data_IF_838907466240
#
_entry.id   IF_838907466240
#
_cell.length_a   1.000
_cell.length_b   1.000
_cell.length_c   1.000
_cell.angle_alpha   90.00
_cell.angle_beta   90.00
_cell.angle_gamma   90.00
#
_symmetry.space_group_name_H-M   'P 1'
#
loop_
_entity.id
_entity.type
_entity.pdbx_description
1 polymer ?
#
# COMPACT_ATOMS: atom_id res chain seq x y z
N UNK A 1 0.79 8.79 3.64
CA UNK A 1 1.04 7.21 5.02
C UNK A 1 0.82 6.41 3.54
N UNK A 2 1.10 5.65 4.47
CA UNK A 2 1.27 3.92 3.46
C UNK A 2 0.06 3.51 3.71
N UNK A 3 -0.59 3.00 2.44
CA UNK A 3 -1.78 2.05 2.42
C UNK A 3 -1.78 0.61 3.24
N UNK A 4 -2.83 0.89 4.68
CA UNK A 4 -2.39 -0.14 5.80
C UNK A 4 -2.48 -1.71 5.04
N UNK A 5 -1.86 -2.62 4.90
CA UNK A 5 -1.69 -3.70 4.58
C UNK A 5 -3.31 -4.89 4.21
N UNK A 6 -3.77 -4.72 3.07
CA UNK A 6 -4.94 -4.90 2.76
C UNK A 6 -4.77 -6.32 2.28
N UNK A 7 -4.71 -7.25 2.81
CA UNK A 7 -4.86 -8.69 2.20
C UNK A 7 -5.84 -8.94 1.49
N UNK A 8 -6.82 -7.29 0.85
CA UNK A 8 -7.82 -8.08 0.03
C UNK A 8 -6.99 -8.13 -1.20
N UNK A 9 -8.10 -8.91 -2.57
CA UNK A 9 -8.01 -9.21 -3.44
C UNK A 9 -7.37 -8.32 -4.26
N UNK A 10 -6.99 -7.20 -4.01
CA UNK A 10 -6.59 -6.10 -4.89
C UNK A 10 -5.36 -5.17 -4.30
N UNK A 11 -4.85 -5.70 -3.69
CA UNK A 11 -3.53 -5.48 -3.31
C UNK A 11 -2.26 -5.36 -3.74
N UNK A 12 -1.34 -4.43 -4.04
CA UNK A 12 -0.31 -4.20 -5.13
C UNK A 12 0.67 -5.71 -4.71
N UNK A 13 0.74 -6.07 -3.58
CA UNK A 13 1.81 -7.52 -3.06
C UNK A 13 1.01 -8.67 -4.32
N UNK A 14 -0.68 -8.68 -4.42
CA UNK A 14 -1.30 -9.65 -5.23
C UNK A 14 -1.06 -9.25 -6.45
N UNK A 15 -0.78 -7.95 -6.96
CA UNK A 15 -0.28 -7.94 -8.17
C UNK A 15 1.17 -7.35 -8.62
N UNK A 16 1.39 -7.87 -8.03
CA UNK A 16 2.85 -8.23 -7.91
C UNK A 16 3.24 -9.39 -8.02
N UNK A 17 2.41 -10.62 -7.37
CA UNK A 17 2.51 -12.18 -7.28
C UNK A 17 2.06 -12.32 -8.97
N UNK A 18 0.85 -11.66 -9.53
CA UNK A 18 0.52 -11.92 -10.93
C UNK A 18 1.32 -11.78 -11.89
N UNK A 19 1.98 -10.84 -11.66
CA UNK A 19 3.37 -10.26 -12.80
C UNK A 19 4.51 -11.36 -12.04
N UNK A 20 4.72 -11.79 -11.29
CA UNK A 20 6.01 -12.49 -11.36
C UNK A 20 5.47 -14.60 -11.70
N UNK A 21 4.07 -14.53 -11.83
CA UNK A 21 3.49 -15.85 -11.73
C UNK A 21 3.61 -15.68 -13.88
N UNK A 22 3.13 -14.42 -14.39
CA UNK A 22 3.04 -14.32 -15.75
C UNK A 22 4.76 -14.54 -16.04
N UNK A 23 5.74 -13.97 -15.95
CA UNK A 23 7.21 -13.98 -16.15
C UNK A 23 7.87 -15.33 -15.89
N UNK A 24 6.99 -15.98 -14.94
CA UNK A 24 7.72 -17.66 -14.62
C UNK A 24 7.46 -18.93 -15.72
N UNK A 25 6.07 -17.97 -15.98
CA UNK A 25 5.12 -19.18 -17.35
C UNK A 25 5.95 -18.75 -18.30
N UNK A 26 6.54 -17.42 -19.04
CA UNK A 26 6.83 -17.42 -20.56
C UNK A 26 8.46 -18.03 -20.30
N UNK A 27 9.40 -17.35 -19.02
CA UNK A 27 10.55 -18.09 -19.13
C UNK A 27 10.54 -19.55 -18.91
N UNK A 28 9.32 -20.01 -18.64
CA UNK A 28 9.06 -21.73 -18.74
C UNK A 28 9.94 -22.44 -17.75
N UNK A 29 9.97 -21.44 -16.50
CA UNK A 29 10.91 -21.69 -15.31
C UNK A 29 10.11 -22.37 -14.66
N UNK A 30 10.32 -23.38 -13.54
CA UNK A 30 8.98 -24.48 -12.75
C UNK A 30 9.35 -23.49 -11.46
N UNK A 31 8.41 -23.32 -10.60
CA UNK A 31 8.54 -22.60 -8.59
C UNK A 31 9.66 -23.20 -8.34
N UNK A 32 10.32 -24.96 -8.38
CA UNK A 32 11.22 -25.58 -7.64
C UNK A 32 12.37 -24.81 -8.57
N UNK A 33 12.93 -24.64 -9.60
CA UNK A 33 13.51 -23.81 -10.60
C UNK A 33 14.03 -22.17 -9.33
N UNK A 34 12.80 -21.39 -9.58
CA UNK A 34 12.47 -19.75 -9.07
C UNK A 34 12.75 -20.21 -7.62
N UNK A 35 12.71 -21.06 -7.07
CA UNK A 35 12.76 -21.37 -5.02
C UNK A 35 14.20 -21.40 -5.14
N UNK A 36 14.93 -22.55 -5.76
CA UNK A 36 16.17 -22.56 -6.02
C UNK A 36 17.23 -21.07 -5.81
N UNK A 37 16.61 -20.37 -7.51
CA UNK A 37 17.22 -19.13 -7.58
C UNK A 37 16.97 -18.19 -6.85
N UNK A 38 16.02 -18.07 -6.36
CA UNK A 38 15.79 -17.11 -5.38
C UNK A 38 16.48 -17.72 -3.70
N UNK A 39 16.93 -18.62 -3.21
CA UNK A 39 17.84 -19.01 -2.03
C UNK A 39 16.26 -19.23 -1.10
N UNK A 40 15.15 -19.49 -1.94
CA UNK A 40 13.63 -19.57 -0.63
C UNK A 40 13.16 -21.12 -0.60
N UNK A 41 12.56 -21.70 -0.13
CA UNK A 41 11.90 -22.73 0.00
C UNK A 41 10.49 -22.92 -1.12
N UNK A 42 10.39 -24.10 -1.78
CA UNK A 42 9.71 -24.22 -2.92
C UNK A 42 7.94 -24.06 -2.11
N UNK A 43 7.94 -24.86 -1.07
CA UNK A 43 7.00 -24.53 -0.01
C UNK A 43 6.23 -22.74 -0.04
N UNK A 44 7.33 -22.27 0.37
CA UNK A 44 7.24 -20.46 0.75
C UNK A 44 6.95 -19.69 -1.28
N UNK A 45 7.69 -20.05 -1.81
CA UNK A 45 6.98 -20.02 -3.29
C UNK A 45 5.54 -20.01 -4.02
N UNK A 46 5.39 -20.99 -3.26
CA UNK A 46 4.19 -21.84 -3.36
C UNK A 46 3.09 -21.18 -3.18
N UNK A 47 3.07 -20.58 -1.97
CA UNK A 47 2.38 -19.43 -1.08
C UNK A 47 1.97 -17.97 -1.21
N UNK A 48 3.61 -17.77 -1.85
CA UNK A 48 3.21 -16.43 -2.29
C UNK A 48 3.26 -16.51 -3.42
N UNK A 49 3.31 -17.12 -4.45
CA UNK A 49 2.22 -16.67 -5.69
C UNK A 49 0.84 -17.38 -5.49
N UNK A 50 0.49 -17.71 -4.76
CA UNK A 50 -0.98 -18.58 -4.12
C UNK A 50 -1.52 -17.04 -3.78
N UNK A 51 -0.46 -15.61 -3.32
CA UNK A 51 -0.75 -14.93 -2.68
C UNK A 51 -1.51 -15.66 -1.20
N UNK A 52 -1.22 -16.75 -0.57
CA UNK A 52 -1.51 -17.35 1.04
C UNK A 52 -0.75 -16.72 2.07
N UNK A 53 0.47 -16.08 1.69
CA UNK A 53 1.78 -15.60 2.39
C UNK A 53 2.11 -14.52 2.38
N UNK A 54 1.71 -12.81 2.58
CA UNK A 54 2.38 -12.07 2.80
C UNK A 54 4.01 -12.02 2.24
N UNK A 55 4.62 -11.37 1.21
CA UNK A 55 5.69 -11.41 0.64
C UNK A 55 6.44 -10.33 1.11
N UNK A 56 8.04 -10.36 1.59
CA UNK A 56 8.79 -9.40 2.06
C UNK A 56 9.07 -8.50 0.69
N UNK A 57 9.52 -7.37 1.15
CA UNK A 57 10.14 -6.38 0.01
C UNK A 57 11.87 -7.56 -0.56
N UNK A 58 12.52 -7.91 0.76
CA UNK A 58 13.49 -8.73 0.22
C UNK A 58 13.06 -9.87 -0.64
N UNK A 59 11.99 -10.69 -0.13
CA UNK A 59 11.91 -11.86 -0.61
C UNK A 59 11.28 -11.38 -2.23
N UNK A 60 10.67 -10.29 -2.27
CA UNK A 60 9.95 -9.73 -3.69
C UNK A 60 11.58 -9.70 -4.72
N UNK A 61 12.46 -8.70 -4.28
CA UNK A 61 13.66 -8.50 -4.82
C UNK A 61 14.52 -9.75 -5.46
N UNK A 62 14.35 -10.69 -4.26
CA UNK A 62 15.81 -12.48 -4.62
C UNK A 62 14.78 -12.81 -5.74
N UNK A 63 13.19 -12.75 -6.03
CA UNK A 63 12.46 -13.35 -6.83
C UNK A 63 12.42 -12.77 -8.19
N UNK A 64 12.18 -11.93 -8.18
CA UNK A 64 12.72 -10.72 -9.55
C UNK A 64 14.27 -11.02 -9.84
N UNK A 65 14.89 -10.87 -9.03
CA UNK A 65 16.35 -11.03 -9.23
C UNK A 65 16.39 -12.61 -10.40
N UNK A 66 15.89 -13.38 -10.15
CA UNK A 66 15.63 -15.17 -9.95
C UNK A 66 15.60 -15.20 -11.47
N UNK A 67 14.09 -14.02 -12.11
CA UNK A 67 13.52 -13.91 -12.68
C UNK A 67 13.87 -13.08 -13.78
N UNK A 68 15.10 -12.41 -13.45
CA UNK A 68 15.92 -11.25 -14.47
C UNK A 68 14.70 -10.31 -14.44
N UNK A 69 13.74 -9.42 -13.42
CA UNK A 69 13.41 -8.71 -13.61
C UNK A 69 13.60 -7.51 -13.11
N UNK A 70 13.59 -6.17 -13.29
CA UNK A 70 13.98 -5.07 -12.73
C UNK A 70 12.37 -5.02 -11.32
N UNK A 71 13.16 -4.87 -10.28
CA UNK A 71 11.93 -4.48 -8.96
C UNK A 71 10.94 -3.08 -9.46
N UNK A 72 11.39 -2.51 -10.01
CA UNK A 72 10.84 -1.06 -9.81
C UNK A 72 10.00 -0.82 -11.07
N UNK A 73 10.51 -1.43 -12.13
CA UNK A 73 9.50 -1.78 -13.61
C UNK A 73 8.20 -2.51 -12.64
N UNK A 74 8.17 -3.89 -12.08
CA UNK A 74 7.24 -4.83 -11.48
C UNK A 74 6.34 -3.73 -10.59
N UNK A 75 6.68 -2.90 -9.86
CA UNK A 75 6.34 -1.99 -8.98
C UNK A 75 5.18 -0.92 -9.68
N UNK A 76 5.79 -0.68 -10.76
CA UNK A 76 5.40 0.57 -11.85
C UNK A 76 4.41 -0.07 -12.53
N UNK A 77 4.64 -1.14 -12.83
CA UNK A 77 3.22 -2.07 -13.76
C UNK A 77 2.23 -2.64 -12.18
N UNK A 78 2.46 -3.04 -11.33
CA UNK A 78 1.52 -3.39 -10.36
C UNK A 78 0.82 -2.37 -10.00
N UNK A 79 1.30 -0.93 -9.96
CA UNK A 79 0.23 0.26 -9.47
C UNK A 79 -0.12 1.01 -10.98
N UNK A 80 -0.16 0.74 -11.95
CA UNK A 80 -0.68 1.26 -12.83
C UNK A 80 -1.76 0.92 -13.61
N UNK A 81 -2.87 1.63 -13.48
CA UNK A 81 -4.43 1.34 -13.56
C UNK A 81 -4.90 0.57 -14.54
N UNK A 82 -4.27 1.30 -15.94
CA UNK A 82 -4.24 0.67 -16.80
C UNK A 82 -3.91 -0.20 -17.85
N UNK A 83 -3.14 -1.16 -17.08
CA UNK A 83 -2.19 -2.20 -16.86
C UNK A 83 -3.80 -3.18 -17.09
N UNK A 84 -4.19 -3.13 -16.22
CA UNK A 84 -5.59 -3.59 -15.62
C UNK A 84 -6.98 -4.01 -16.67
N UNK A 85 -7.17 -4.78 -17.17
CA UNK A 85 -8.69 -5.46 -17.03
C UNK A 85 -8.06 -5.24 -19.14
N UNK A 86 -7.04 -5.35 -19.92
CA UNK A 86 -6.68 -5.87 -21.00
C UNK A 86 -5.11 -7.25 -21.00
N UNK A 87 -6.25 -8.33 -21.55
CA UNK A 87 -5.49 -9.36 -21.90
C UNK A 87 -4.52 -9.25 -22.35
N UNK A 88 -3.05 -10.12 -22.55
CA UNK A 88 -1.65 -9.93 -23.24
C UNK A 88 -1.07 -8.55 -23.59
N UNK A 89 -2.08 -7.26 -23.27
CA UNK A 89 -1.20 -5.80 -23.53
C UNK A 89 -0.25 -5.80 -22.67
N UNK A 90 -0.22 -5.67 -21.58
CA UNK A 90 1.09 -5.36 -21.03
C UNK A 90 2.45 -6.46 -20.34
N UNK A 91 3.54 -6.36 -20.66
CA UNK A 91 5.03 -6.51 -20.34
C UNK A 91 5.85 -5.71 -19.50
N UNK A 92 6.19 -6.60 -18.18
CA UNK A 92 7.56 -6.18 -17.54
C UNK A 92 8.50 -6.45 -18.13
N UNK A 93 9.18 -5.63 -18.34
CA UNK A 93 10.89 -6.21 -19.44
C UNK A 93 10.66 -7.01 -20.55
N UNK A 94 9.50 -7.30 -21.03
CA UNK A 94 8.76 -7.74 -22.45
C UNK A 94 8.25 -9.02 -21.82
N UNK A 95 8.19 -9.13 -20.87
CA UNK A 95 7.43 -10.91 -19.88
C UNK A 95 5.68 -10.38 -19.70
N UNK A 96 4.84 -11.01 -20.34
CA UNK A 96 3.26 -10.85 -20.39
C UNK A 96 3.04 -10.82 -18.90
N UNK A 97 1.69 -10.44 -18.29
CA UNK A 97 1.66 -10.58 -17.38
C UNK A 97 0.71 -11.31 -17.18
N UNK A 98 0.06 -12.88 -16.04
CA UNK A 98 -0.33 -14.26 -16.14
C UNK A 98 -1.85 -13.12 -15.44
N UNK A 99 -2.86 -13.70 -15.89
CA UNK A 99 -4.32 -13.76 -16.05
C UNK A 99 -4.77 -13.50 -14.83
N UNK A 100 -5.55 -12.16 -14.60
CA UNK A 100 -6.42 -11.80 -13.31
C UNK A 100 -7.32 -12.73 -12.86
N UNK A 101 -7.54 -13.17 -11.65
CA UNK A 101 -8.44 -13.92 -11.00
C UNK A 101 -9.62 -13.18 -11.22
N UNK A 102 -9.64 -11.42 -11.00
CA UNK A 102 -11.31 -10.85 -11.03
C UNK A 102 -11.00 -9.91 -12.25
N UNK A 103 -12.23 -9.84 -13.04
CA UNK A 103 -12.92 -9.27 -13.70
C UNK A 103 -12.81 -7.67 -13.65
N UNK A 104 -12.99 -7.21 -14.58
CA UNK A 104 -12.94 -5.59 -14.81
C UNK A 104 -14.25 -5.15 -13.42
N UNK A 105 -15.51 -5.73 -13.33
CA UNK A 105 -16.46 -5.66 -12.71
C UNK A 105 -15.85 -5.67 -10.81
N UNK A 106 -15.22 -7.22 -10.61
CA UNK A 106 -14.71 -7.00 -8.87
C UNK A 106 -14.22 -6.44 -8.81
N UNK A 107 -13.07 -5.64 -9.54
CA UNK A 107 -12.34 -3.94 -9.48
C UNK A 107 -13.61 -3.21 -8.96
N UNK A 108 -14.34 -2.58 -9.78
CA UNK A 108 -15.03 -1.67 -9.72
C UNK A 108 -16.16 -1.50 -8.43
N UNK A 109 -16.26 -3.06 -8.06
CA UNK A 109 -17.29 -3.29 -6.61
C UNK A 109 -16.38 -3.17 -5.49
N UNK A 110 -15.08 -3.62 -5.85
CA UNK A 110 -14.28 -2.94 -4.48
C UNK A 110 -14.00 -1.84 -4.15
N UNK A 111 -13.35 -1.02 -5.35
CA UNK A 111 -13.19 0.17 -5.76
C UNK A 111 -14.62 1.35 -4.49
N UNK A 112 -15.65 0.36 -5.11
CA UNK A 112 -16.68 1.05 -4.43
C UNK A 112 -17.00 0.50 -3.16
N UNK A 113 -16.87 -0.05 -2.43
CA UNK A 113 -16.50 -0.48 -1.19
C UNK A 113 -15.25 -0.15 -0.10
N UNK A 114 -14.25 0.26 -0.86
CA UNK A 114 -13.30 0.71 -0.09
C UNK A 114 -13.76 2.10 -0.21
N UNK A 115 -13.70 2.81 -1.29
CA UNK A 115 -13.68 4.59 -0.98
C UNK A 115 -15.13 4.53 0.07
N UNK A 116 -16.36 3.89 0.06
CA UNK A 116 -17.24 3.78 1.51
C UNK A 116 -16.42 3.47 2.90
N UNK A 117 -15.27 2.71 2.82
CA UNK A 117 -14.82 2.32 3.93
C UNK A 117 -13.88 3.60 4.53
N UNK A 118 -13.07 4.38 3.18
CA UNK A 118 -12.46 5.17 3.28
C UNK A 118 -13.14 6.44 3.94
N UNK A 119 -14.24 6.63 3.50
CA UNK A 119 -15.17 7.77 3.83
C UNK A 119 -15.82 7.41 5.40
N UNK A 120 -16.35 6.49 5.29
CA UNK A 120 -16.87 6.47 6.95
C UNK A 120 -15.61 6.28 7.53
N UNK A 121 -14.38 5.59 7.60
CA UNK A 121 -13.31 6.04 8.70
C UNK A 121 -13.02 7.72 8.48
N UNK A 122 -12.73 8.30 7.80
CA UNK A 122 -12.98 9.94 7.46
C UNK A 122 -13.97 10.24 8.63
N UNK A 123 -15.55 10.14 8.47
CA UNK A 123 -16.46 10.64 8.72
C UNK A 123 -16.52 9.95 10.78
N UNK A 124 -16.00 8.47 11.29
CA UNK A 124 -15.58 8.65 12.54
C UNK A 124 -14.20 8.97 13.07
N UNK A 125 -13.41 9.62 12.41
CA UNK A 125 -12.56 10.77 12.99
C UNK A 125 -12.97 12.03 12.46
N UNK A 126 -14.10 12.56 12.40
CA UNK A 126 -14.40 13.70 12.38
C UNK A 126 -15.42 13.57 13.27
N UNK A 127 -16.27 12.33 13.99
CA UNK A 127 -17.11 12.83 14.86
C UNK A 127 -16.41 11.86 15.93
N UNK A 128 -15.30 11.54 16.29
CA UNK A 128 -14.82 11.37 17.56
C UNK A 128 -13.80 12.67 17.91
N UNK A 129 -13.81 13.32 17.25
CA UNK A 129 -13.13 14.48 17.37
C UNK A 129 -14.11 15.03 18.57
N UNK A 130 -15.16 15.53 18.99
CA UNK A 130 -16.08 16.78 19.20
C UNK A 130 -16.31 15.39 20.48
N UNK A 131 -15.69 15.01 21.55
CA UNK A 131 -16.39 15.16 23.04
C UNK A 131 -14.79 15.09 24.04
N UNK A 132 -14.36 16.19 24.06
CA UNK A 132 -13.86 16.53 26.11
C UNK A 132 -13.31 18.17 25.67
N UNK A 133 -13.63 19.35 26.45
CA UNK A 133 -12.92 20.02 27.47
C UNK A 133 -12.01 21.27 26.53
N UNK A 134 -12.97 22.36 25.82
CA UNK A 134 -12.60 23.21 26.26
C UNK A 134 -14.07 24.52 27.20
N UNK A 135 -14.30 23.83 28.29
CA UNK A 135 -15.16 25.13 29.18
C UNK A 135 -13.72 25.81 30.02
N UNK A 136 -13.19 27.00 29.64
CA UNK A 136 -12.47 27.77 30.19
C UNK A 136 -13.14 29.34 30.53
N UNK A 137 -13.95 29.38 30.84
CA UNK A 137 -14.56 30.68 31.39
C UNK A 137 -13.85 30.90 32.80
N UNK A 138 -12.80 31.65 32.88
CA UNK A 138 -12.23 31.98 34.05
C UNK A 138 -11.22 32.88 33.61
N UNK A 139 -10.93 34.00 32.98
CA UNK A 139 -10.22 35.12 33.27
C UNK A 139 -9.81 35.59 34.72
N UNK A 140 -8.84 35.57 34.77
CA UNK A 140 -8.09 35.59 36.30
C UNK A 140 -7.63 37.46 36.21
N UNK A 141 -8.22 37.91 37.30
CA UNK A 141 -7.70 39.39 37.91
C UNK A 141 -7.01 39.75 37.15
N UNK A 142 -6.76 41.14 36.85
CA UNK A 142 -5.87 42.44 36.25
C UNK A 142 -5.28 42.87 37.78
N UNK A 143 -3.67 42.81 37.62
CA UNK A 143 -3.03 42.83 38.77
C UNK A 143 -2.88 44.68 39.10
N UNK A 144 -3.33 45.32 40.69
CA UNK A 144 -3.29 46.53 40.85
C UNK A 144 -2.37 47.31 40.43
N UNK A 145 -2.58 48.44 39.31
CA UNK A 145 -1.82 49.85 40.03
C UNK A 145 -0.95 50.07 40.62
N UNK A 146 0.58 50.45 40.78
CA UNK A 146 1.66 50.55 41.20
C UNK A 146 2.65 51.39 40.90
N UNK A 147 2.40 52.28 41.44
CA UNK A 147 3.40 53.72 41.68
C UNK A 147 4.34 54.21 40.49
N UNK A 148 4.04 55.43 39.84
CA UNK A 148 4.46 56.53 39.39
C UNK A 148 5.49 57.41 40.35
N UNK A 149 6.22 56.73 40.42
CA UNK A 149 7.60 57.53 41.27
C UNK A 149 8.05 58.53 40.21
N UNK A 150 7.91 60.02 40.57
CA UNK A 150 8.48 61.09 39.82
C UNK A 150 9.78 60.85 40.31
N UNK A 151 10.90 61.50 39.92
CA UNK A 151 12.24 61.16 40.60
C UNK A 151 12.78 62.62 39.30
N UNK A 152 12.23 63.95 39.42
CA UNK A 152 13.04 64.96 39.16
C UNK A 152 14.54 64.99 39.56
N UNK A 153 15.53 65.24 38.75
CA UNK A 153 16.97 65.90 39.36
C UNK A 153 17.71 66.46 38.56
N UNK A 154 18.18 67.79 38.27
CA UNK A 154 19.18 68.06 37.66
C UNK A 154 20.34 67.78 38.32
#
# INVERSE_FOLDING_TARGET
MPRKGSNGPYSVGRDVTRLLKGALIQRGMTQRQLAFHAGISESQVSRILSFEKEMTIDQCEDLCIALSLSIADVFDLAIDERVWGREGEFTVDGFLVAEDPLDAMGRYELRRESGQRNDQARLEILQGGKSDAYAADSSPDEPEEGDEGFGEGP
#
